data_IF_351850456758
#
_entry.id   IF_351850456758
#
_cell.length_a   1.000
_cell.length_b   1.000
_cell.length_c   1.000
_cell.angle_alpha   90.00
_cell.angle_beta   90.00
_cell.angle_gamma   90.00
#
_symmetry.space_group_name_H-M   'P 1'
#
loop_
_entity.id
_entity.type
_entity.pdbx_description
1 polymer ?
#
# COMPACT_ATOMS: atom_id res chain seq x y z
N UNK A 1 -8.70 -7.70 39.29
CA UNK A 1 -7.87 -6.09 39.45
C UNK A 1 -8.21 -5.34 38.30
N UNK A 2 -7.91 -4.56 38.06
CA UNK A 2 -7.72 -3.93 36.66
C UNK A 2 -6.65 -4.23 35.83
N UNK A 3 -5.47 -3.88 36.64
CA UNK A 3 -4.16 -4.62 35.93
C UNK A 3 -3.92 -5.85 35.39
N UNK A 4 -4.70 -6.60 35.92
CA UNK A 4 -4.60 -8.44 35.41
C UNK A 4 -5.47 -9.18 34.47
N UNK A 5 -6.90 -7.74 34.37
CA UNK A 5 -8.19 -7.69 32.94
C UNK A 5 -7.20 -7.13 32.11
N UNK A 6 -6.42 -5.64 32.22
CA UNK A 6 -5.87 -5.45 30.69
C UNK A 6 -4.73 -5.83 30.09
N UNK A 7 -3.93 -7.02 31.28
CA UNK A 7 -2.57 -7.76 30.90
C UNK A 7 -3.39 -9.14 30.34
N UNK A 8 -4.40 -9.41 30.31
CA UNK A 8 -5.23 -10.40 29.65
C UNK A 8 -5.46 -9.93 28.45
N UNK A 9 -6.34 -8.75 28.16
CA UNK A 9 -6.60 -7.92 26.99
C UNK A 9 -5.70 -7.85 25.64
N UNK A 10 -4.41 -7.51 26.44
CA UNK A 10 -3.38 -6.86 25.63
C UNK A 10 -2.40 -7.43 26.02
N UNK A 11 -2.45 -8.44 26.51
CA UNK A 11 -0.90 -10.08 26.17
C UNK A 11 0.06 -9.07 26.70
N UNK A 12 -0.06 -8.70 28.26
CA UNK A 12 1.27 -7.88 29.05
C UNK A 12 1.48 -6.72 28.16
N UNK A 13 0.81 -6.25 27.11
CA UNK A 13 1.97 -5.34 26.48
C UNK A 13 2.01 -3.80 26.72
N UNK A 14 1.48 -3.43 27.87
CA UNK A 14 1.18 -2.28 28.65
C UNK A 14 1.73 -2.21 30.03
N UNK A 15 2.72 -1.08 30.54
CA UNK A 15 2.70 -1.07 31.81
C UNK A 15 2.21 0.31 32.50
N UNK A 16 1.74 -0.25 33.93
CA UNK A 16 0.48 0.80 34.79
C UNK A 16 1.59 0.97 35.94
N UNK A 17 2.31 1.55 36.13
CA UNK A 17 3.82 1.96 36.81
C UNK A 17 3.27 3.33 37.60
N UNK A 18 2.75 4.11 36.49
CA UNK A 18 2.06 5.48 36.93
C UNK A 18 0.23 5.40 36.82
N UNK A 19 -0.31 4.32 36.59
CA UNK A 19 -1.46 4.24 36.60
C UNK A 19 -2.44 4.06 37.83
N UNK A 20 -3.31 5.53 38.23
CA UNK A 20 -4.03 5.74 39.59
C UNK A 20 -5.48 5.48 38.64
N UNK A 21 -6.34 4.59 39.64
CA UNK A 21 -7.88 3.87 39.66
C UNK A 21 -8.63 4.98 40.53
N UNK A 22 -9.37 5.41 39.54
CA UNK A 22 -10.04 6.70 40.10
C UNK A 22 -11.65 6.40 40.21
N UNK A 23 -12.00 5.75 38.60
CA UNK A 23 -13.09 4.91 38.44
C UNK A 23 -13.22 4.59 36.62
N UNK A 24 -14.37 3.93 36.29
CA UNK A 24 -13.83 3.08 35.02
C UNK A 24 -14.29 4.43 34.13
N UNK A 25 -14.75 5.40 33.92
CA UNK A 25 -14.75 6.45 32.98
C UNK A 25 -13.86 7.53 33.21
N UNK A 26 -12.63 7.29 34.49
CA UNK A 26 -11.81 8.41 34.71
C UNK A 26 -10.62 7.57 33.60
N UNK A 27 -9.73 8.92 33.74
CA UNK A 27 -8.72 8.64 32.62
C UNK A 27 -7.70 8.02 33.66
N UNK A 28 -6.47 7.24 33.37
CA UNK A 28 -5.55 6.74 33.80
C UNK A 28 -4.08 6.98 33.42
N UNK A 29 -2.63 6.89 33.63
CA UNK A 29 -1.84 7.27 32.90
C UNK A 29 -1.22 5.28 32.75
N UNK A 30 -1.40 5.39 31.07
CA UNK A 30 -0.84 4.20 30.96
C UNK A 30 0.51 4.14 29.80
N UNK A 31 1.49 3.35 30.50
CA UNK A 31 3.11 3.30 29.62
C UNK A 31 2.74 2.70 28.30
N UNK A 32 3.21 3.20 26.86
CA UNK A 32 3.38 2.16 26.07
C UNK A 32 5.23 1.87 26.05
N UNK A 33 5.15 0.86 25.59
CA UNK A 33 7.02 0.27 25.50
C UNK A 33 7.22 1.50 24.46
N UNK A 34 6.91 1.59 23.18
CA UNK A 34 7.30 2.45 22.31
C UNK A 34 7.10 3.44 21.86
N UNK A 35 6.15 3.81 22.96
CA UNK A 35 5.98 5.63 22.43
C UNK A 35 5.12 6.51 23.50
N UNK A 36 5.51 5.43 24.82
CA UNK A 36 5.82 6.18 26.14
C UNK A 36 4.36 6.14 27.05
N UNK A 37 4.25 7.34 28.07
CA UNK A 37 2.69 7.71 28.85
C UNK A 37 1.95 8.03 27.66
N UNK A 38 0.42 7.96 27.99
CA UNK A 38 -0.45 8.61 27.34
C UNK A 38 -1.92 7.98 28.30
N UNK A 39 -2.63 9.22 28.32
CA UNK A 39 -3.92 9.14 29.10
C UNK A 39 -5.14 8.09 28.16
N UNK A 40 -5.91 7.33 28.86
CA UNK A 40 -6.77 6.50 28.74
C UNK A 40 -7.43 6.51 29.72
N UNK A 41 -9.20 5.62 28.99
CA UNK A 41 -10.21 5.86 29.84
C UNK A 41 -9.37 4.65 30.42
N UNK A 42 -10.23 3.80 31.73
CA UNK A 42 -10.04 2.61 32.34
C UNK A 42 -10.98 1.22 31.47
N UNK A 43 -12.46 1.71 31.64
CA UNK A 43 -13.12 0.95 30.48
C UNK A 43 -12.92 1.00 29.41
N UNK A 44 -12.22 2.14 28.36
CA UNK A 44 -12.14 1.93 27.20
C UNK A 44 -10.54 1.13 26.92
N UNK A 45 -9.73 1.34 27.91
CA UNK A 45 -8.37 0.16 28.04
C UNK A 45 -9.00 -1.80 28.05
N UNK A 46 -9.55 -1.66 28.51
CA UNK A 46 -10.57 -2.84 29.12
C UNK A 46 -11.41 -3.35 27.88
N UNK A 47 -11.83 -2.33 27.10
CA UNK A 47 -12.71 -3.18 25.72
C UNK A 47 -11.69 -3.28 24.72
N UNK A 48 -9.90 -3.21 24.93
CA UNK A 48 -9.04 -3.48 24.11
C UNK A 48 -8.62 -2.07 22.73
N UNK A 49 -9.09 -1.13 23.51
CA UNK A 49 -8.64 0.00 22.99
C UNK A 49 -6.87 0.28 23.54
N UNK A 50 -5.83 0.39 22.65
CA UNK A 50 -4.42 0.43 22.99
C UNK A 50 -4.40 1.72 22.94
N UNK A 51 -2.85 1.74 22.48
CA UNK A 51 -2.07 2.79 22.44
C UNK A 51 -2.55 3.69 20.96
N UNK A 52 -2.89 4.89 21.01
CA UNK A 52 -3.20 6.17 19.71
C UNK A 52 -2.06 5.90 19.04
N UNK A 53 -0.80 6.30 19.24
CA UNK A 53 0.29 6.22 18.38
C UNK A 53 0.54 4.71 17.88
N UNK A 54 0.40 3.26 18.42
CA UNK A 54 0.46 2.61 17.86
C UNK A 54 -0.85 2.24 16.42
N UNK A 55 -1.99 2.31 16.99
CA UNK A 55 -3.09 2.72 16.18
C UNK A 55 -2.73 3.45 14.98
N UNK A 56 -1.83 4.58 14.84
CA UNK A 56 -2.09 5.38 13.89
C UNK A 56 -0.92 4.74 12.81
N UNK A 57 0.58 4.02 13.75
CA UNK A 57 1.55 3.59 13.41
C UNK A 57 0.83 2.52 12.33
N UNK A 58 -0.07 1.32 12.94
CA UNK A 58 -0.43 0.39 12.49
C UNK A 58 -1.03 0.35 11.00
N UNK A 59 -1.65 1.62 11.30
CA UNK A 59 -2.47 2.14 10.01
C UNK A 59 -1.31 2.45 8.46
N UNK A 60 -0.28 2.91 8.79
CA UNK A 60 1.24 3.25 7.80
C UNK A 60 1.32 1.38 6.98
N UNK A 61 0.83 1.62 6.06
CA UNK A 61 1.28 0.36 4.92
C UNK A 61 2.77 -0.03 4.92
N UNK A 62 3.06 -1.11 4.92
CA UNK A 62 4.84 -1.04 5.06
C UNK A 62 4.93 -1.66 3.38
N UNK A 63 6.33 -1.15 3.18
CA UNK A 63 7.01 -1.62 1.53
C UNK A 63 6.81 -2.85 1.25
N UNK A 64 6.70 -4.16 2.26
CA UNK A 64 6.13 -5.70 2.20
C UNK A 64 4.85 -5.71 1.82
N UNK A 65 3.66 -4.73 2.58
CA UNK A 65 2.55 -5.01 2.17
C UNK A 65 2.20 -4.52 1.02
N UNK A 66 2.76 -2.86 0.63
CA UNK A 66 2.46 -2.31 -0.70
C UNK A 66 2.84 -3.31 -1.61
N UNK A 67 4.12 -4.46 -1.86
CA UNK A 67 4.28 -5.75 -2.58
C UNK A 67 3.70 -6.45 -2.99
N UNK A 68 2.82 -6.89 -1.97
CA UNK A 68 2.12 -8.17 -2.00
C UNK A 68 0.68 -7.56 -2.27
N UNK A 69 -0.09 -6.52 -2.15
CA UNK A 69 -0.97 -6.20 -2.56
C UNK A 69 -0.51 -5.69 -4.65
N UNK A 70 0.37 -5.04 -4.84
CA UNK A 70 1.26 -4.68 -6.04
C UNK A 70 1.14 -6.21 -6.99
N UNK A 71 1.37 -7.56 -6.33
CA UNK A 71 1.20 -8.84 -6.90
C UNK A 71 0.37 -9.32 -7.03
N UNK A 72 -0.59 -8.91 -6.07
CA UNK A 72 -1.89 -9.53 -6.27
C UNK A 72 -2.57 -8.62 -7.89
N UNK A 73 -2.68 -7.44 -8.11
CA UNK A 73 -3.12 -6.80 -9.45
C UNK A 73 -2.10 -6.87 -10.33
N UNK A 74 -0.87 -7.09 -10.71
CA UNK A 74 0.14 -7.31 -11.50
C UNK A 74 0.97 -8.84 -11.59
N UNK A 75 0.55 -9.82 -11.03
CA UNK A 75 1.66 -11.09 -10.76
C UNK A 75 2.48 -11.13 -10.26
N UNK A 76 3.81 -11.39 -11.52
CA UNK A 76 5.24 -11.22 -11.53
C UNK A 76 5.38 -10.10 -12.57
N UNK A 77 5.00 -9.85 -13.13
CA UNK A 77 5.37 -8.45 -13.68
C UNK A 77 6.38 -7.87 -13.88
N UNK A 78 6.63 -7.12 -12.42
CA UNK A 78 7.35 -6.10 -12.04
C UNK A 78 8.11 -7.00 -10.61
N UNK A 79 9.54 -6.04 -10.74
CA UNK A 79 10.40 -6.09 -9.96
C UNK A 79 10.17 -4.92 -8.91
N UNK A 80 10.43 -4.83 -7.66
CA UNK A 80 10.37 -3.87 -6.45
C UNK A 80 11.58 -3.77 -5.54
N UNK A 81 12.69 -4.71 -6.49
CA UNK A 81 14.07 -4.56 -5.21
C UNK A 81 14.51 -3.02 -5.23
N UNK A 82 13.85 -1.92 -5.91
CA UNK A 82 14.34 -1.24 -5.59
C UNK A 82 13.02 0.01 -4.35
N UNK A 83 12.06 -0.29 -4.67
CA UNK A 83 10.67 0.30 -4.50
C UNK A 83 10.88 0.30 -2.91
N UNK A 84 10.71 1.61 -2.31
CA UNK A 84 10.49 2.20 -0.98
C UNK A 84 9.02 2.67 -1.07
N UNK A 85 8.34 2.13 -0.13
CA UNK A 85 7.21 2.56 0.20
C UNK A 85 7.03 3.70 1.50
N UNK A 86 6.75 5.06 1.29
CA UNK A 86 6.68 6.29 1.60
C UNK A 86 5.30 6.37 2.06
N UNK A 87 4.17 6.42 1.32
CA UNK A 87 2.75 6.94 1.49
C UNK A 87 2.15 6.77 -0.17
N UNK A 88 0.96 6.90 -0.39
CA UNK A 88 0.39 6.44 -1.38
C UNK A 88 0.25 7.50 -2.78
N UNK A 89 1.45 8.42 -2.24
CA UNK A 89 1.03 9.95 -3.26
C UNK A 89 2.76 9.91 -3.87
N UNK A 90 3.55 9.38 -2.93
CA UNK A 90 4.65 9.64 -3.51
C UNK A 90 5.12 8.83 -4.05
N UNK A 91 6.11 8.93 -5.40
CA UNK A 91 6.35 8.19 -6.35
C UNK A 91 7.15 7.17 -5.99
N UNK A 92 7.76 5.83 -6.37
CA UNK A 92 8.59 4.84 -6.25
C UNK A 92 8.98 3.97 -7.76
N UNK A 93 10.22 3.46 -7.43
CA UNK A 93 10.30 2.91 -8.72
C UNK A 93 10.16 1.78 -8.93
N UNK A 94 9.44 1.42 -9.50
CA UNK A 94 9.34 0.25 -10.33
C UNK A 94 10.04 -0.57 -11.44
N UNK A 95 10.66 -1.81 -11.90
CA UNK A 95 10.99 -2.33 -12.61
C UNK A 95 10.38 -3.27 -13.70
N UNK A 96 10.07 -3.11 -14.43
CA UNK A 96 9.30 -3.67 -15.82
C UNK A 96 10.51 -4.69 -16.72
N UNK A 97 10.11 -5.86 -16.72
CA UNK A 97 10.70 -6.77 -17.40
C UNK A 97 11.44 -6.60 -18.56
N UNK A 98 10.53 -5.86 -19.58
CA UNK A 98 10.58 -5.60 -20.68
C UNK A 98 10.82 -4.33 -20.69
N UNK A 99 11.00 -3.01 -20.68
CA UNK A 99 11.76 -1.74 -20.44
C UNK A 99 12.26 -1.03 -19.41
N UNK A 100 12.79 -1.87 -18.08
CA UNK A 100 13.26 -1.44 -17.02
C UNK A 100 12.80 -0.69 -16.42
N UNK A 101 13.72 0.31 -15.52
CA UNK A 101 12.96 1.27 -14.37
C UNK A 101 11.99 2.62 -14.47
N UNK A 102 10.95 2.43 -14.24
CA UNK A 102 10.01 4.00 -14.09
C UNK A 102 9.31 3.83 -13.28
N UNK A 103 8.53 5.02 -12.96
CA UNK A 103 8.19 6.11 -11.44
C UNK A 103 6.77 5.73 -11.69
N UNK A 104 6.43 5.90 -10.69
CA UNK A 104 5.05 5.77 -10.28
C UNK A 104 4.21 5.38 -9.00
N UNK A 105 3.22 6.32 -9.21
CA UNK A 105 2.05 6.52 -7.35
C UNK A 105 1.94 4.98 -7.23
N UNK A 106 1.90 4.42 -5.95
CA UNK A 106 1.36 3.19 -5.24
C UNK A 106 0.17 3.56 -6.10
N UNK A 107 -0.53 4.18 -5.59
CA UNK A 107 -2.27 4.81 -5.84
C UNK A 107 -2.29 3.74 -7.01
N UNK A 108 -1.64 4.45 -8.17
CA UNK A 108 -2.31 4.50 -9.44
C UNK A 108 -1.60 2.93 -9.97
N UNK A 109 -0.68 2.45 -9.35
CA UNK A 109 0.03 1.35 -9.69
C UNK A 109 -0.98 0.14 -9.17
N UNK A 110 -1.62 0.11 -7.86
CA UNK A 110 -2.58 -0.61 -6.93
C UNK A 110 -4.08 -0.75 -7.68
N UNK A 111 -4.10 0.37 -8.63
CA UNK A 111 -5.36 0.59 -9.61
C UNK A 111 -4.92 -0.14 -10.72
N UNK A 112 -4.11 -1.10 -10.95
CA UNK A 112 -4.04 -1.24 -12.11
C UNK A 112 -3.11 -1.26 -13.24
N UNK A 113 -2.77 0.52 -13.31
CA UNK A 113 -1.86 1.01 -13.92
C UNK A 113 -0.53 0.44 -13.76
N UNK A 114 0.36 -0.27 -15.25
CA UNK A 114 1.46 -0.67 -15.33
C UNK A 114 2.48 0.37 -15.85
N UNK A 115 3.76 -0.28 -16.64
CA UNK A 115 4.72 0.20 -17.24
C UNK A 115 3.86 0.89 -18.60
N UNK A 116 4.23 2.28 -18.37
CA UNK A 116 3.46 3.17 -19.67
C UNK A 116 3.85 2.49 -20.98
N UNK A 117 5.00 2.12 -21.21
CA UNK A 117 6.05 1.95 -22.85
C UNK A 117 4.97 0.16 -23.01
N UNK A 118 4.96 -0.47 -21.96
CA UNK A 118 4.02 -1.64 -22.09
C UNK A 118 2.39 -1.37 -22.70
N UNK A 119 2.33 -0.93 -21.85
CA UNK A 119 0.48 0.07 -22.25
C UNK A 119 0.76 0.87 -23.42
N UNK A 120 1.68 1.73 -24.03
CA UNK A 120 1.83 2.74 -25.31
C UNK A 120 1.78 1.48 -26.57
N UNK A 121 2.55 0.38 -26.65
CA UNK A 121 3.02 -1.24 -27.70
C UNK A 121 1.35 -1.86 -27.74
N UNK A 122 0.67 -2.15 -26.34
CA UNK A 122 -1.00 -2.65 -26.55
C UNK A 122 -1.50 -1.47 -27.66
N UNK A 123 -1.44 -0.28 -27.54
CA UNK A 123 -2.11 0.54 -28.24
C UNK A 123 -1.96 0.65 -29.81
N UNK A 124 -0.62 0.71 -30.11
CA UNK A 124 0.06 0.43 -31.26
C UNK A 124 -0.72 -0.76 -32.37
N UNK A 125 -0.33 -1.95 -31.83
CA UNK A 125 -0.89 -2.95 -32.41
C UNK A 125 -2.26 -3.29 -32.48
N UNK A 126 -3.35 -2.53 -31.66
CA UNK A 126 -4.42 -2.16 -32.52
C UNK A 126 -5.04 -1.22 -33.85
N UNK A 127 -3.31 -0.65 -34.09
CA UNK A 127 -3.83 0.25 -35.24
C UNK A 127 -3.12 -0.01 -36.76
N UNK A 128 -3.17 -0.95 -36.77
CA UNK A 128 -3.27 -2.14 -38.12
C UNK A 128 -3.56 -2.81 -39.22
N UNK A 129 -4.80 -1.99 -39.67
CA UNK A 129 -6.00 -2.19 -40.37
C UNK A 129 -6.64 -1.38 -41.09
N UNK A 130 -5.66 -0.03 -41.61
CA UNK A 130 -5.96 0.54 -43.38
C UNK A 130 -4.82 0.88 -43.63
N UNK A 131 -4.54 -0.04 -44.74
CA UNK A 131 -3.71 -0.35 -45.75
C UNK A 131 -4.70 -0.26 -47.00
N UNK A 132 -5.08 1.43 -47.93
CA UNK A 132 -5.81 1.02 -49.10
C UNK A 132 -4.03 0.95 -50.00
N UNK A 133 -4.51 0.22 -50.65
CA UNK A 133 -3.58 -0.51 -51.17
C UNK A 133 -4.05 0.28 -52.74
N UNK A 134 -2.91 1.28 -53.15
CA UNK A 134 -3.12 1.74 -54.99
C UNK A 134 -2.81 0.48 -55.56
N UNK A 135 -3.25 -0.06 -55.75
CA UNK A 135 -3.08 -0.77 -57.47
C UNK A 135 -3.11 -0.21 -58.50
N UNK A 136 -2.24 0.08 -59.28
CA UNK A 136 -1.29 0.73 -60.54
C UNK A 136 -2.07 -0.50 -61.02
N UNK A 137 -3.03 0.03 -61.93
CA UNK A 137 -3.73 -1.01 -63.49
C UNK A 137 -2.55 -0.37 -64.69
N UNK A 138 -1.11 -1.28 -65.21
CA UNK A 138 -0.81 -0.75 -66.26
C UNK A 138 -1.90 -1.32 -67.62
N UNK A 139 -2.86 -1.20 -68.41
CA UNK A 139 -3.49 -1.18 -69.38
C UNK A 139 -2.68 -1.59 -70.61
N UNK A 140 -2.19 -2.45 -70.78
CA UNK A 140 -1.62 -3.06 -72.74
C UNK A 140 -3.14 -2.74 -73.52
N UNK A 141 -2.29 -1.89 -74.56
CA UNK A 141 -3.29 -1.93 -75.77
C UNK A 141 -2.19 -2.74 -77.05
N UNK A 142 -3.16 -3.37 -77.52
CA UNK A 142 -1.99 -4.07 -78.62
C UNK A 142 -3.20 -3.68 -80.07
N UNK A 143 -2.25 -2.95 -81.14
CA UNK A 143 -2.50 -3.09 -82.31
C UNK A 143 -2.31 -1.53 -82.90
#
# INVERSE_FOLDING_TARGET
>A
MFIEKANEIHQNKYSYGHFIYSGALEKGIITCPEHGDFEQRADAHLRGVGCPQCAKNGRKKTTKQFIKEAQQVHGKLYDYSQFIYTNVRTKGIIICAQHGEFEQLPSNHLSGNGCPKCAAEKKGSTRRSHCKSKHYSASISLL
#
